data_IF_235944958408
#
_entry.id   IF_235944958408
#
_cell.length_a   1.000
_cell.length_b   1.000
_cell.length_c   1.000
_cell.angle_alpha   90.00
_cell.angle_beta   90.00
_cell.angle_gamma   90.00
#
_symmetry.space_group_name_H-M   'P 1'
#
loop_
_entity.id
_entity.type
_entity.pdbx_description
1 polymer ?
#
# COMPACT_ATOMS: atom_id res chain seq x y z
N UNK A 1 1.34 -16.93 34.28
CA UNK A 1 1.95 -16.21 33.41
C UNK A 1 1.66 -17.04 31.80
N UNK A 2 0.50 -17.14 31.66
CA UNK A 2 0.17 -18.18 30.14
C UNK A 2 -0.36 -17.90 29.31
N UNK A 3 -1.20 -16.98 29.30
CA UNK A 3 -2.54 -16.49 28.40
C UNK A 3 -1.88 -15.37 27.44
N UNK A 4 -0.62 -14.92 28.35
CA UNK A 4 0.02 -13.82 27.11
C UNK A 4 0.63 -14.02 26.49
N UNK A 5 1.89 -15.65 26.69
CA UNK A 5 2.51 -16.17 25.39
C UNK A 5 1.84 -16.62 24.44
N UNK A 6 0.36 -17.37 24.85
CA UNK A 6 -0.37 -17.74 23.74
C UNK A 6 -1.05 -17.02 22.60
N UNK A 7 -1.33 -15.69 23.18
CA UNK A 7 -2.12 -14.45 22.73
C UNK A 7 -1.17 -14.19 21.31
N UNK A 8 0.25 -14.56 22.11
CA UNK A 8 1.32 -13.16 21.15
C UNK A 8 1.30 -14.64 19.87
N UNK A 9 1.57 -15.75 20.02
CA UNK A 9 2.15 -17.12 19.54
C UNK A 9 0.63 -16.84 18.32
N UNK A 10 -0.56 -16.71 18.87
CA UNK A 10 -1.85 -17.10 17.65
C UNK A 10 -1.47 -15.56 16.69
N UNK A 11 -0.96 -14.62 17.61
CA UNK A 11 -0.91 -13.39 16.67
C UNK A 11 0.17 -13.76 15.37
N UNK A 12 0.98 -14.29 16.08
CA UNK A 12 2.08 -14.38 14.78
C UNK A 12 2.34 -15.34 13.83
N UNK A 13 1.18 -16.10 13.95
CA UNK A 13 0.61 -17.33 13.05
C UNK A 13 -0.12 -16.57 12.03
N UNK A 14 -1.04 -16.01 12.49
CA UNK A 14 -2.21 -15.22 11.84
C UNK A 14 -1.17 -13.99 10.76
N UNK A 15 -0.28 -13.61 11.22
CA UNK A 15 0.54 -12.54 10.30
C UNK A 15 1.46 -13.39 9.49
N UNK A 16 1.80 -14.58 9.61
CA UNK A 16 2.67 -15.21 8.66
C UNK A 16 1.86 -16.11 7.62
N UNK A 17 0.54 -16.66 8.03
CA UNK A 17 -0.91 -16.69 6.93
C UNK A 17 -0.95 -15.69 6.30
N UNK A 18 -0.73 -14.76 6.44
CA UNK A 18 -1.52 -13.29 5.82
C UNK A 18 -0.32 -12.48 5.09
N UNK A 19 1.13 -13.13 5.33
CA UNK A 19 2.20 -12.64 4.55
C UNK A 19 2.14 -13.50 3.46
N UNK A 20 1.99 -14.83 3.35
CA UNK A 20 1.92 -15.86 2.91
C UNK A 20 0.60 -15.37 1.35
N UNK A 21 -0.31 -14.97 1.90
CA UNK A 21 -1.12 -14.67 1.05
C UNK A 21 -0.77 -13.53 -0.20
N UNK A 22 -0.05 -12.28 0.59
CA UNK A 22 0.28 -11.45 -0.32
C UNK A 22 1.30 -12.00 -0.94
N UNK A 23 2.66 -12.65 -0.39
CA UNK A 23 3.28 -13.37 -1.86
C UNK A 23 2.51 -14.46 -2.56
N UNK A 24 1.35 -14.86 -2.21
CA UNK A 24 0.56 -15.79 -3.64
C UNK A 24 0.11 -14.94 -4.60
N UNK A 25 -0.54 -13.82 -3.99
CA UNK A 25 -0.99 -12.70 -5.07
C UNK A 25 0.24 -11.62 -5.87
N UNK A 26 1.03 -11.37 -5.29
CA UNK A 26 2.48 -10.86 -5.70
C UNK A 26 3.46 -12.24 -6.65
N UNK A 27 3.06 -13.58 -6.87
CA UNK A 27 4.27 -14.12 -6.91
C UNK A 27 4.25 -14.29 -8.42
N UNK A 28 5.52 -14.73 -8.72
CA UNK A 28 6.07 -14.28 -10.67
C UNK A 28 5.95 -15.51 -11.13
N UNK A 29 5.06 -16.57 -10.77
CA UNK A 29 4.48 -17.42 -11.97
C UNK A 29 3.22 -16.58 -12.32
N UNK A 30 2.62 -15.63 -11.08
CA UNK A 30 1.41 -15.72 -11.30
C UNK A 30 1.02 -14.20 -12.51
N UNK A 31 0.38 -15.02 -13.66
CA UNK A 31 0.42 -14.19 -15.21
C UNK A 31 -0.49 -13.15 -15.33
N UNK A 32 -1.57 -13.05 -14.20
CA UNK A 32 -2.75 -11.74 -13.99
C UNK A 32 -3.27 -11.28 -12.83
N UNK A 33 -3.35 -10.79 -11.55
CA UNK A 33 -4.00 -10.28 -10.93
C UNK A 33 -5.41 -11.49 -10.29
N UNK A 34 -4.76 -12.45 -9.26
CA UNK A 34 -5.93 -12.99 -8.76
C UNK A 34 -6.92 -12.04 -7.50
N UNK A 35 -7.85 -11.70 -8.37
CA UNK A 35 -8.95 -11.00 -7.32
C UNK A 35 -9.92 -11.69 -6.09
N UNK A 36 -9.42 -12.82 -6.16
CA UNK A 36 -10.10 -13.99 -5.40
C UNK A 36 -8.97 -13.53 -3.69
N UNK A 37 -7.95 -13.59 -4.15
CA UNK A 37 -6.84 -13.67 -2.65
C UNK A 37 -6.80 -12.31 -2.72
N UNK A 38 -6.63 -10.91 -3.76
CA UNK A 38 -6.57 -9.68 -3.25
C UNK A 38 -8.24 -9.00 -2.30
N UNK A 39 -8.97 -9.57 -2.82
CA UNK A 39 -10.47 -9.28 -1.59
C UNK A 39 -10.46 -9.83 -0.30
N UNK A 40 -9.68 -11.20 -0.44
CA UNK A 40 -9.46 -11.86 0.76
C UNK A 40 -8.52 -10.87 1.75
N UNK A 41 -7.50 -10.44 0.94
CA UNK A 41 -6.25 -9.71 1.67
C UNK A 41 -7.14 -8.22 2.26
N UNK A 42 -7.97 -7.68 1.55
CA UNK A 42 -8.75 -6.35 1.85
C UNK A 42 -10.13 -7.00 2.92
N UNK A 43 -10.37 -7.70 2.76
CA UNK A 43 -11.20 -8.21 4.23
C UNK A 43 -10.37 -8.81 5.15
N UNK A 44 -9.35 -9.46 5.41
CA UNK A 44 -8.83 -9.18 6.77
C UNK A 44 -8.07 -8.49 7.19
N UNK A 45 -7.65 -7.28 6.33
CA UNK A 45 -7.24 -5.48 6.80
C UNK A 45 -8.50 -5.16 7.23
N UNK A 46 -9.35 -4.83 6.51
CA UNK A 46 -10.77 -4.22 7.39
C UNK A 46 -11.13 -4.92 8.64
N UNK A 47 -10.65 -6.22 9.28
CA UNK A 47 -10.86 -7.06 10.10
C UNK A 47 -10.10 -6.76 11.30
N UNK A 48 -8.73 -6.56 10.63
CA UNK A 48 -7.48 -6.74 11.49
C UNK A 48 -6.39 -5.46 10.97
N UNK A 49 -7.41 -4.29 11.47
CA UNK A 49 -6.28 -2.92 11.40
C UNK A 49 -4.56 -2.93 11.30
N UNK A 50 -4.88 -3.92 12.55
CA UNK A 50 -3.06 -4.07 12.94
C UNK A 50 -1.94 -4.91 12.17
N UNK A 51 -2.55 -5.01 10.79
CA UNK A 51 -1.74 -5.54 9.51
C UNK A 51 -1.54 -4.38 8.65
N UNK A 52 -2.16 -3.63 8.68
CA UNK A 52 -2.18 -3.03 7.53
C UNK A 52 -1.03 -1.86 7.39
N UNK A 53 -0.37 -1.42 8.17
CA UNK A 53 0.83 -0.57 8.29
C UNK A 53 1.91 -1.41 7.53
N UNK A 54 1.94 -2.03 8.12
CA UNK A 54 2.89 -3.85 7.75
C UNK A 54 3.19 -4.40 6.54
N UNK A 55 1.43 -4.58 5.99
CA UNK A 55 1.14 -4.71 4.58
C UNK A 55 2.01 -3.65 3.55
N UNK A 56 1.60 -2.63 3.71
CA UNK A 56 1.92 -1.68 3.20
C UNK A 56 3.44 -1.30 2.84
N UNK A 57 4.56 -1.43 4.05
CA UNK A 57 5.81 -1.64 4.36
C UNK A 57 6.27 -3.32 3.59
N UNK A 58 5.48 -4.16 3.68
CA UNK A 58 6.00 -5.40 2.87
C UNK A 58 5.56 -4.96 1.37
N UNK A 59 4.68 -4.54 0.80
CA UNK A 59 4.36 -4.17 -0.94
C UNK A 59 5.47 -3.36 -1.21
N UNK A 60 5.74 -2.38 -0.48
CA UNK A 60 6.85 -1.61 -0.67
C UNK A 60 8.03 -2.29 -1.07
N UNK A 61 8.75 -3.22 -1.07
CA UNK A 61 10.04 -4.51 -0.91
C UNK A 61 9.16 -5.17 -2.48
N UNK A 62 7.83 -6.04 -2.65
CA UNK A 62 7.15 -6.15 -3.78
C UNK A 62 7.53 -4.84 -5.16
N UNK A 63 7.58 -3.95 -5.07
CA UNK A 63 7.20 -2.94 -5.24
C UNK A 63 8.89 -2.64 -6.11
N UNK A 64 9.86 -2.95 -5.24
CA UNK A 64 11.02 -2.94 -5.63
C UNK A 64 11.83 -4.00 -6.07
N UNK A 65 11.13 -5.26 -6.29
CA UNK A 65 11.42 -6.57 -6.77
C UNK A 65 12.24 -6.57 -8.47
N UNK A 66 12.88 -7.28 -8.60
CA UNK A 66 13.88 -7.29 -9.86
C UNK A 66 13.00 -7.40 -10.84
N UNK A 67 11.57 -8.37 -10.98
CA UNK A 67 10.72 -9.02 -11.88
C UNK A 67 9.70 -8.17 -12.09
N UNK A 68 9.58 -7.67 -13.12
CA UNK A 68 8.58 -6.43 -13.21
C UNK A 68 6.76 -6.89 -13.39
N UNK A 69 6.78 -8.11 -13.04
CA UNK A 69 5.28 -9.15 -13.05
C UNK A 69 5.24 -8.82 -11.70
N UNK A 70 6.27 -9.02 -10.46
CA UNK A 70 5.88 -8.78 -9.34
C UNK A 70 5.71 -7.37 -8.80
N UNK A 71 6.60 -6.29 -9.78
CA UNK A 71 5.96 -4.92 -9.18
C UNK A 71 4.29 -4.96 -9.80
N UNK A 72 3.99 -5.04 -10.94
CA UNK A 72 2.80 -4.94 -11.74
C UNK A 72 1.89 -5.73 -10.65
N UNK A 73 1.92 -6.86 -9.69
CA UNK A 73 1.00 -7.40 -9.28
C UNK A 73 1.01 -6.90 -7.92
N UNK A 74 2.26 -6.35 -7.89
CA UNK A 74 2.32 -5.59 -6.27
C UNK A 74 1.37 -3.99 -6.48
N UNK A 75 1.58 -3.29 -7.31
CA UNK A 75 1.01 -2.05 -7.74
C UNK A 75 -0.62 -2.42 -7.68
N UNK A 76 -1.06 -3.34 -8.54
CA UNK A 76 -2.55 -3.67 -8.43
C UNK A 76 -3.56 -3.55 -6.80
N UNK A 77 -2.31 -4.91 -6.59
CA UNK A 77 -2.55 -5.15 -5.02
C UNK A 77 -2.69 -4.08 -4.37
N UNK A 78 -1.74 -3.00 -4.25
CA UNK A 78 -1.68 -1.65 -3.16
C UNK A 78 -3.31 -0.67 -4.12
N UNK A 79 -3.52 -0.44 -5.23
CA UNK A 79 -4.41 0.53 -5.64
C UNK A 79 -5.66 -0.47 -5.23
N UNK A 80 -5.84 -1.73 -5.20
CA UNK A 80 -6.93 -2.82 -4.56
C UNK A 80 -7.20 -1.76 -2.83
N UNK A 81 -6.28 -1.98 -2.15
CA UNK A 81 -6.51 -1.62 -0.61
C UNK A 81 -6.44 -0.39 -0.45
N UNK A 82 -5.86 0.40 -1.26
CA UNK A 82 -6.45 1.76 -1.40
C UNK A 82 -7.68 1.84 -1.91
N UNK A 83 -8.25 1.59 -2.55
CA UNK A 83 -9.67 1.79 -2.97
C UNK A 83 -10.37 1.11 -1.78
N UNK A 84 -9.83 0.17 -1.30
CA UNK A 84 -11.24 -0.68 -0.52
C UNK A 84 -11.05 -0.43 0.92
N UNK A 85 -9.62 -0.01 1.71
CA UNK A 85 -9.47 0.12 2.66
C UNK A 85 -9.18 2.07 3.44
N UNK A 86 -10.42 2.38 3.31
CA UNK A 86 -10.57 3.65 3.66
C UNK A 86 -9.48 4.23 5.15
N UNK A 87 -9.11 3.56 5.75
CA UNK A 87 -8.38 3.90 6.72
C UNK A 87 -6.84 3.79 6.56
N UNK A 88 -6.43 2.95 5.59
CA UNK A 88 -4.69 3.23 4.76
C UNK A 88 -4.67 4.02 4.07
N UNK A 89 -5.83 4.73 3.04
CA UNK A 89 -5.33 6.09 2.28
C UNK A 89 -4.60 6.91 2.77
N UNK A 90 -4.58 7.40 3.92
CA UNK A 90 -3.74 8.61 4.69
C UNK A 90 -2.29 8.09 4.76
N UNK A 91 -2.40 6.89 4.57
CA UNK A 91 -0.59 5.92 4.79
C UNK A 91 -0.25 5.94 3.93
N UNK A 92 -0.76 5.50 2.59
CA UNK A 92 -0.07 5.78 1.31
C UNK A 92 -0.04 7.20 0.57
N UNK A 93 -0.96 8.59 0.91
CA UNK A 93 -1.13 9.86 0.98
C UNK A 93 -0.23 10.75 1.31
N UNK A 94 0.83 9.83 1.84
CA UNK A 94 1.95 10.46 2.89
C UNK A 94 3.27 10.66 1.84
N UNK A 95 3.97 11.89 1.74
CA UNK A 95 5.28 12.96 1.06
C UNK A 95 6.13 11.41 1.11
N UNK A 96 6.54 10.99 1.99
CA UNK A 96 7.31 9.69 1.91
C UNK A 96 7.11 8.41 0.94
N UNK A 97 6.19 7.94 0.93
CA UNK A 97 5.66 6.99 0.41
C UNK A 97 5.05 7.40 -1.27
N UNK A 98 4.73 8.51 -1.64
CA UNK A 98 4.71 8.96 -2.78
C UNK A 98 6.05 9.49 -3.57
N UNK A 99 6.59 10.01 -2.73
CA UNK A 99 8.34 10.18 -3.15
C UNK A 99 8.76 8.82 -3.87
N UNK A 100 8.51 7.78 -2.76
CA UNK A 100 8.92 6.18 -2.78
C UNK A 100 8.09 5.75 -3.95
N UNK A 101 6.87 5.78 -4.36
CA UNK A 101 6.39 5.31 -5.85
C UNK A 101 6.97 6.17 -6.97
N UNK A 102 7.14 7.38 -6.93
CA UNK A 102 7.35 7.92 -7.77
C UNK A 102 8.83 7.70 -8.44
N UNK A 103 9.70 7.14 -7.30
CA UNK A 103 11.18 6.69 -7.39
C UNK A 103 11.09 5.37 -8.46
N UNK A 104 10.03 4.54 -8.51
CA UNK A 104 9.89 3.12 -8.94
C UNK A 104 9.42 3.51 -10.20
N UNK A 105 9.13 4.80 -10.96
CA UNK A 105 8.67 5.23 -12.24
C UNK A 105 10.38 5.45 -13.19
N UNK A 106 10.04 5.05 -14.31
CA UNK A 106 10.99 5.52 -15.22
C UNK A 106 11.08 6.77 -15.41
N UNK A 107 12.46 7.30 -15.22
CA UNK A 107 13.42 8.80 -15.47
C UNK A 107 12.45 9.54 -16.49
N UNK A 108 12.19 9.03 -17.69
CA UNK A 108 11.14 9.28 -18.77
C UNK A 108 9.97 9.76 -18.24
N UNK A 109 9.17 8.97 -17.48
CA UNK A 109 7.37 9.32 -17.08
C UNK A 109 7.47 11.03 -15.78
N UNK A 110 8.56 10.92 -15.38
CA UNK A 110 9.16 12.15 -14.55
C UNK A 110 9.68 13.43 -15.01
N UNK A 111 10.53 13.30 -16.55
CA UNK A 111 10.75 14.10 -17.64
C UNK A 111 9.69 14.90 -18.31
N UNK A 112 8.12 13.95 -18.78
CA UNK A 112 7.15 14.33 -19.31
C UNK A 112 6.29 15.06 -18.74
N UNK A 113 6.35 14.98 -17.18
CA UNK A 113 5.22 15.58 -16.30
C UNK A 113 5.90 16.14 -15.45
N UNK A 114 6.66 17.83 -15.92
CA UNK A 114 6.57 18.55 -14.54
C UNK A 114 5.37 18.33 -13.61
N UNK A 115 5.51 17.79 -12.45
CA UNK A 115 4.35 17.19 -11.93
C UNK A 115 3.45 18.39 -11.08
N UNK A 116 2.38 18.84 -12.00
CA UNK A 116 0.91 19.66 -11.91
C UNK A 116 0.39 19.08 -10.87
N UNK A 117 -0.01 18.07 -10.81
CA UNK A 117 -0.30 17.38 -9.48
C UNK A 117 0.13 17.73 -7.71
N UNK A 118 1.08 18.32 -7.80
CA UNK A 118 1.28 18.80 -6.61
C UNK A 118 0.97 20.71 -6.52
N UNK A 119 0.94 21.16 -7.75
CA UNK A 119 0.90 22.16 -7.59
C UNK A 119 -0.83 22.76 -7.07
N UNK A 120 -1.98 22.18 -7.46
CA UNK A 120 -2.92 22.07 -7.01
C UNK A 120 -2.90 21.66 -5.27
N UNK A 121 -2.25 20.99 -4.48
CA UNK A 121 -2.36 20.65 -3.58
C UNK A 121 -1.46 21.83 -2.70
N UNK A 122 -0.92 22.87 -2.91
CA UNK A 122 0.13 23.85 -2.64
C UNK A 122 -0.90 24.99 -2.84
N UNK A 123 -2.14 25.13 -3.69
CA UNK A 123 -2.43 25.83 -3.69
C UNK A 123 -4.48 26.07 -2.88
N UNK A 124 -4.27 25.00 -2.55
CA UNK A 124 -5.55 24.50 -1.53
C UNK A 124 -5.30 24.29 -0.34
N UNK A 125 -4.11 23.83 -0.09
CA UNK A 125 -3.55 24.40 1.49
C UNK A 125 -3.88 25.87 1.41
N UNK A 126 -3.39 26.62 0.75
CA UNK A 126 -3.23 27.95 1.05
C UNK A 126 -4.43 28.66 1.06
N UNK A 127 -5.44 28.16 0.01
CA UNK A 127 -6.67 28.71 -0.05
C UNK A 127 -7.50 28.46 1.26
N UNK A 128 -6.88 27.29 2.36
CA UNK A 128 -7.65 26.51 3.34
C UNK A 128 -7.03 27.44 4.17
N UNK A 129 -5.74 28.16 4.43
CA UNK A 129 -5.44 29.26 5.07
C UNK A 129 -6.02 30.36 5.02
N UNK A 130 -6.40 30.64 4.13
CA UNK A 130 -6.78 32.05 3.63
C UNK A 130 -8.84 32.03 4.38
N UNK A 131 -9.65 30.78 4.23
CA UNK A 131 -10.87 30.81 4.63
C UNK A 131 -11.33 30.81 6.11
N UNK A 132 -10.25 30.50 6.81
CA UNK A 132 -10.33 30.69 7.79
C UNK A 132 -9.84 32.04 8.42
N UNK A 133 -9.51 32.99 8.01
CA UNK A 133 -9.31 34.62 8.35
C UNK A 133 -10.59 35.58 7.83
N UNK A 134 -11.64 35.10 7.47
CA UNK A 134 -13.11 36.02 7.41
C UNK A 134 -13.67 35.33 8.51
#
# INVERSE_FOLDING_TARGET
MSSLSLTTGLRRRQFETFQNEILMATHELTSAPDWTINMRIVKYLNTSRNFGVPTLTYLRRRLKHKNSQVQLLAITLLGCIVENCVYLRIHVATKPYMDFLLSTLPKYYLYRKKPTFFRRYKHDAVRAQYVDRV
#
